data_IF_295732543715
#
_entry.id   IF_295732543715
#
_cell.length_a   1.000
_cell.length_b   1.000
_cell.length_c   1.000
_cell.angle_alpha   90.00
_cell.angle_beta   90.00
_cell.angle_gamma   90.00
#
_symmetry.space_group_name_H-M   'P 1'
#
loop_
_entity.id
_entity.type
_entity.pdbx_description
1 polymer ?
#
# COMPACT_ATOMS: atom_id res chain seq x y z
N UNK A 1 5.73 7.53 3.52
CA UNK A 1 6.85 7.43 3.93
C UNK A 1 7.46 7.25 2.54
N UNK A 2 8.17 7.92 1.70
CA UNK A 2 8.73 6.52 0.17
C UNK A 2 9.73 5.51 0.76
N UNK A 3 10.08 5.08 -0.37
CA UNK A 3 11.25 4.13 -0.57
C UNK A 3 11.33 3.04 1.24
N UNK A 4 10.47 2.69 1.52
CA UNK A 4 10.10 1.84 2.89
C UNK A 4 9.05 0.93 2.66
N UNK A 5 8.59 0.64 1.75
CA UNK A 5 7.23 -0.83 1.60
C UNK A 5 8.28 -1.78 0.92
N UNK A 6 8.73 -2.90 1.37
CA UNK A 6 9.69 -3.79 0.48
C UNK A 6 8.51 -3.95 -0.48
N UNK A 7 9.50 -4.80 -1.80
CA UNK A 7 9.09 -4.97 -2.61
C UNK A 7 7.71 -6.17 -2.80
N UNK A 8 8.27 -7.60 -2.54
CA UNK A 8 7.18 -8.55 -2.46
C UNK A 8 5.76 -8.02 -1.04
N UNK A 9 6.27 -7.25 0.10
CA UNK A 9 4.92 -6.64 0.66
C UNK A 9 4.14 -5.65 -0.27
N UNK A 10 4.83 -4.95 -1.41
CA UNK A 10 4.07 -3.98 -2.16
C UNK A 10 3.32 -4.84 -3.01
N UNK A 11 3.66 -5.74 -3.74
CA UNK A 11 3.07 -6.99 -4.65
C UNK A 11 2.10 -7.80 -3.77
N UNK A 12 1.87 -8.22 -2.57
CA UNK A 12 1.26 -8.38 -2.07
C UNK A 12 -0.36 -7.71 -2.35
N UNK A 13 0.43 -6.41 -1.42
CA UNK A 13 -0.71 -5.70 -1.05
C UNK A 13 -1.59 -4.99 -2.69
N UNK A 14 -0.57 -4.74 -3.55
CA UNK A 14 -1.43 -4.57 -4.52
C UNK A 14 -2.55 -5.30 -4.90
N UNK A 15 -2.37 -7.10 -5.07
CA UNK A 15 -2.66 -8.01 -5.47
C UNK A 15 -4.38 -7.90 -4.65
N UNK A 16 -4.43 -7.40 -3.74
CA UNK A 16 -5.54 -7.50 -2.98
C UNK A 16 -6.05 -5.90 -2.82
N UNK A 17 -5.53 -5.09 -3.33
CA UNK A 17 -5.93 -4.24 -3.22
C UNK A 17 -7.32 -3.29 -4.39
N UNK A 18 -8.05 -2.24 -4.49
CA UNK A 18 -8.91 -2.23 -5.21
C UNK A 18 -8.22 -1.53 -6.62
N UNK A 19 -7.14 -1.46 -6.80
CA UNK A 19 -6.73 -0.55 -7.82
C UNK A 19 -6.04 -1.26 -8.48
N UNK A 20 -6.59 -1.13 -9.83
CA UNK A 20 -6.43 -2.37 -11.33
C UNK A 20 -5.51 -1.28 -12.36
N UNK A 21 -5.56 -0.37 -12.57
CA UNK A 21 -4.40 0.87 -13.24
C UNK A 21 -3.11 -0.11 -13.24
N UNK A 22 -2.78 -0.56 -14.35
CA UNK A 22 -1.45 -1.08 -14.18
C UNK A 22 -0.17 0.19 -14.14
N UNK A 23 -0.27 1.44 -14.97
CA UNK A 23 0.31 2.61 -14.26
C UNK A 23 0.50 3.39 -13.20
N UNK A 24 -1.08 2.83 -12.65
CA UNK A 24 -1.23 3.57 -11.12
C UNK A 24 -0.17 2.72 -9.93
N UNK A 25 -0.26 0.99 -10.70
CA UNK A 25 0.62 0.47 -9.55
C UNK A 25 1.93 0.91 -9.94
N UNK A 26 2.62 0.74 -10.78
CA UNK A 26 3.66 0.91 -11.29
C UNK A 26 4.45 2.35 -10.53
N UNK A 27 3.56 3.52 -10.83
CA UNK A 27 3.51 4.95 -9.82
C UNK A 27 3.59 4.46 -8.26
N UNK A 28 2.59 3.99 -7.74
CA UNK A 28 3.02 3.42 -6.54
C UNK A 28 4.40 2.95 -6.04
N UNK A 29 4.76 1.89 -6.55
CA UNK A 29 6.08 0.76 -6.65
C UNK A 29 6.88 1.65 -6.80
N UNK A 30 6.88 2.90 -7.74
CA UNK A 30 8.21 3.80 -7.41
C UNK A 30 8.47 4.68 -6.28
N UNK A 31 7.24 5.02 -5.68
CA UNK A 31 6.93 6.05 -4.60
C UNK A 31 7.15 5.12 -3.55
N UNK A 32 6.41 4.15 -3.33
CA UNK A 32 6.16 3.43 -1.77
C UNK A 32 8.20 2.11 -2.05
N UNK A 33 8.07 2.08 -2.82
CA UNK A 33 9.82 0.78 -2.83
C UNK A 33 10.33 1.23 -3.70
N UNK A 34 10.65 2.14 -4.32
CA UNK A 34 11.92 2.69 -5.17
C UNK A 34 12.32 4.08 -4.59
N UNK A 35 11.43 4.82 -3.91
CA UNK A 35 11.48 6.12 -3.25
C UNK A 35 11.84 7.22 -3.80
N UNK A 36 11.35 7.02 -5.79
CA UNK A 36 10.81 8.67 -5.90
C UNK A 36 9.91 9.28 -5.39
N UNK A 37 10.06 10.78 -5.86
CA UNK A 37 8.63 11.41 -5.27
C UNK A 37 8.03 11.16 -5.94
N UNK A 38 7.02 11.62 -5.62
CA UNK A 38 5.38 11.73 -5.71
C UNK A 38 5.40 12.28 -7.84
N UNK A 39 5.58 13.31 -7.66
CA UNK A 39 6.08 14.04 -8.94
C UNK A 39 6.69 12.95 -10.35
N UNK A 40 7.63 12.73 -9.56
CA UNK A 40 8.70 11.92 -10.14
C UNK A 40 7.95 10.68 -10.59
N UNK A 41 7.16 9.64 -9.96
CA UNK A 41 6.15 8.52 -9.71
C UNK A 41 5.39 8.91 -11.02
N UNK A 42 4.97 10.01 -10.54
CA UNK A 42 3.26 10.08 -11.06
C UNK A 42 3.68 10.54 -12.91
N UNK A 43 4.69 11.66 -13.19
CA UNK A 43 5.03 11.79 -14.38
C UNK A 43 6.02 10.72 -15.34
N UNK A 44 6.63 9.91 -14.84
CA UNK A 44 7.31 8.60 -15.46
C UNK A 44 6.21 7.27 -15.99
N UNK A 45 5.11 7.28 -15.27
CA UNK A 45 3.71 6.36 -15.65
C UNK A 45 2.49 7.39 -16.27
N UNK A 46 2.43 8.85 -16.63
CA UNK A 46 1.53 9.25 -16.87
C UNK A 46 0.41 9.60 -16.02
N UNK A 47 0.45 9.31 -14.90
CA UNK A 47 -0.51 9.18 -13.40
C UNK A 47 -1.07 10.70 -13.11
N UNK A 48 -2.13 11.13 -13.25
CA UNK A 48 -2.50 12.85 -12.66
C UNK A 48 -2.00 12.98 -10.83
N UNK A 49 -1.61 13.46 -10.34
CA UNK A 49 -1.25 13.73 -8.66
C UNK A 49 -2.74 12.98 -7.95
N UNK A 50 -3.82 13.40 -8.36
CA UNK A 50 -5.18 13.29 -8.08
C UNK A 50 -5.09 12.10 -7.73
N UNK A 51 -5.33 11.37 -8.97
CA UNK A 51 -5.52 10.00 -9.04
C UNK A 51 -4.63 8.94 -8.26
N UNK A 52 -3.05 9.44 -8.63
CA UNK A 52 -2.43 8.79 -7.74
C UNK A 52 -2.62 9.15 -5.87
N UNK A 53 -3.04 10.21 -5.54
CA UNK A 53 -3.37 10.56 -3.77
C UNK A 53 -4.59 9.53 -3.45
N UNK A 54 -5.64 9.33 -4.54
CA UNK A 54 -6.65 8.49 -4.08
C UNK A 54 -5.99 6.79 -4.38
N UNK A 55 -5.31 6.66 -5.33
CA UNK A 55 -5.09 5.58 -5.02
C UNK A 55 -4.05 4.83 -3.97
N UNK A 56 -2.97 5.92 -3.73
CA UNK A 56 -2.09 5.54 -2.04
C UNK A 56 -3.34 5.76 -1.38
N UNK A 57 -3.91 6.35 -1.09
CA UNK A 57 -4.76 6.37 -0.04
C UNK A 57 -5.51 4.88 0.33
N UNK A 58 -6.12 4.44 -0.82
CA UNK A 58 -6.67 3.14 -1.20
C UNK A 58 -5.86 2.09 -0.66
N UNK A 59 -4.44 2.11 -1.12
CA UNK A 59 -3.49 1.28 -0.87
C UNK A 59 -3.25 1.21 0.57
N UNK A 60 -3.19 2.36 1.27
CA UNK A 60 -2.78 2.38 2.60
C UNK A 60 -3.58 1.80 3.61
N UNK A 61 -5.45 2.34 3.24
CA UNK A 61 -6.08 1.63 3.74
C UNK A 61 -5.87 -0.04 3.61
N UNK A 62 -5.66 -0.64 2.71
CA UNK A 62 -5.55 -2.07 2.51
C UNK A 62 -4.36 -2.87 3.48
N UNK A 63 -2.94 -2.08 3.56
CA UNK A 63 -1.94 -1.93 4.54
C UNK A 63 -2.42 -1.65 6.13
N UNK A 64 -2.95 -0.97 6.45
CA UNK A 64 -3.58 -0.80 7.51
C UNK A 64 -5.14 -2.28 8.28
N UNK A 65 -5.41 -2.34 7.31
CA UNK A 65 -6.63 -3.36 7.29
C UNK A 65 -5.80 -4.59 7.45
N UNK A 66 -4.95 -4.96 6.90
CA UNK A 66 -3.74 -6.26 6.94
C UNK A 66 -3.60 -6.32 8.32
N UNK A 67 -2.52 -5.06 8.96
CA UNK A 67 -2.01 -5.15 9.55
C UNK A 67 -3.12 -5.31 11.23
N UNK A 68 -3.97 -5.02 10.69
CA UNK A 68 -5.03 -5.00 12.02
C UNK A 68 -5.97 -6.43 11.97
N UNK A 69 -5.38 -7.16 10.61
CA UNK A 69 -5.54 -8.86 10.75
C UNK A 69 -4.63 -9.78 11.66
N UNK A 70 -3.67 -8.91 11.49
CA UNK A 70 -2.28 -10.16 12.29
C UNK A 70 -2.80 -11.03 13.12
N UNK A 71 -3.33 -10.17 14.40
CA UNK A 71 -3.55 -10.73 15.68
C UNK A 71 -4.45 -11.99 15.63
N UNK A 72 -5.63 -11.89 14.61
CA UNK A 72 -6.75 -12.85 13.73
C UNK A 72 -5.71 -14.18 13.36
N UNK A 73 -4.23 -14.14 12.84
CA UNK A 73 -3.86 -15.00 12.27
C UNK A 73 -2.27 -15.66 13.14
N UNK A 74 -1.80 -14.52 13.73
CA UNK A 74 -0.99 -15.02 14.61
C UNK A 74 -1.32 -15.10 16.45
N UNK A 75 -2.26 -15.38 16.97
CA UNK A 75 -2.44 -15.14 18.11
C UNK A 75 -1.57 -14.98 19.50
N UNK A 76 -0.21 -16.04 19.03
CA UNK A 76 0.90 -16.32 19.96
C UNK A 76 1.92 -14.94 20.18
N UNK A 77 1.83 -14.33 18.72
CA UNK A 77 2.55 -12.80 18.60
C UNK A 77 1.84 -11.68 19.31
N UNK A 78 1.64 -12.10 20.49
CA UNK A 78 1.47 -10.83 21.77
C UNK A 78 0.65 -9.89 21.47
N UNK A 79 -0.09 -10.03 20.71
CA UNK A 79 -1.87 -8.59 20.34
C UNK A 79 -2.84 -9.13 20.91
N UNK A 80 -2.98 -8.49 21.79
CA UNK A 80 -4.27 -8.54 23.00
C UNK A 80 -5.41 -8.81 22.31
N UNK A 81 -6.08 -9.02 21.42
CA UNK A 81 -7.36 -9.17 20.56
C UNK A 81 -8.25 -8.18 21.22
N UNK A 82 -8.31 -7.38 21.90
CA UNK A 82 -10.01 -6.50 22.23
C UNK A 82 -10.86 -6.91 21.54
N UNK A 83 -11.94 -7.99 22.11
CA UNK A 83 -12.94 -8.53 21.92
C UNK A 83 -14.19 -7.33 22.29
N UNK A 84 -14.46 -6.39 20.91
CA UNK A 84 -15.40 -5.62 21.41
C UNK A 84 -16.51 -6.33 20.90
N UNK A 85 -17.52 -6.28 22.07
CA UNK A 85 -18.96 -6.77 22.48
C UNK A 85 -19.18 -5.60 21.36
#
# INVERSE_FOLDING_TARGET
MSGQVPEYQFWLLAEISPVHSEKVINALRDYLVMGYNRMEACGRHGVSPGYFSGALKRFQRVSQTVYRLVPFYFPEAGHEVHRGE
#
